data_IF_243957462828
#
_entry.id   IF_243957462828
#
_cell.length_a   1.000
_cell.length_b   1.000
_cell.length_c   1.000
_cell.angle_alpha   90.00
_cell.angle_beta   90.00
_cell.angle_gamma   90.00
#
_symmetry.space_group_name_H-M   'P 1'
#
loop_
_entity.id
_entity.type
_entity.pdbx_description
1 polymer ?
#
# COMPACT_ATOMS: atom_id res chain seq x y z
N UNK A 1 9.34 12.05 -26.70
CA UNK A 1 8.35 11.70 -26.68
C UNK A 1 8.47 10.66 -25.71
N UNK A 2 8.01 12.04 -24.65
CA UNK A 2 8.75 11.88 -23.20
C UNK A 2 8.31 10.62 -22.28
N UNK A 3 9.08 10.21 -21.05
CA UNK A 3 8.48 8.90 -20.45
C UNK A 3 6.92 9.28 -19.79
N UNK A 4 6.90 10.59 -19.53
CA UNK A 4 5.35 10.84 -19.28
C UNK A 4 4.46 10.54 -20.06
N UNK A 5 4.59 10.83 -21.52
CA UNK A 5 3.36 10.00 -22.16
C UNK A 5 3.12 8.97 -22.95
N UNK A 6 4.63 8.00 -22.27
CA UNK A 6 4.57 6.33 -22.59
C UNK A 6 4.10 5.73 -21.70
N UNK A 7 4.22 6.59 -20.05
CA UNK A 7 4.26 5.40 -19.00
C UNK A 7 3.26 6.10 -17.88
N UNK A 8 2.55 7.29 -18.19
CA UNK A 8 1.39 8.29 -17.10
C UNK A 8 0.47 7.34 -17.13
N UNK A 9 0.21 6.33 -17.44
CA UNK A 9 -1.33 5.73 -17.12
C UNK A 9 -1.17 4.36 -16.23
N UNK A 10 -1.52 4.18 -15.43
CA UNK A 10 -1.87 2.82 -14.58
C UNK A 10 -1.85 1.85 -15.19
N UNK A 11 -1.24 0.21 -14.89
CA UNK A 11 -0.81 -0.77 -16.20
C UNK A 11 -1.05 -2.07 -15.01
N UNK A 12 -2.19 -3.21 -14.97
CA UNK A 12 -1.83 -3.82 -14.22
C UNK A 12 -0.41 -5.00 -14.22
N UNK A 13 -0.34 -5.66 -13.72
CA UNK A 13 1.67 -6.96 -13.80
C UNK A 13 0.33 -8.06 -14.90
N UNK A 14 1.70 -8.69 -15.33
CA UNK A 14 0.93 -9.72 -16.10
C UNK A 14 1.78 -11.16 -15.40
N UNK A 15 2.19 -11.45 -14.40
CA UNK A 15 3.04 -12.20 -13.40
C UNK A 15 2.72 -11.93 -12.33
N UNK A 16 3.38 -12.52 -11.48
CA UNK A 16 3.18 -12.47 -9.88
C UNK A 16 4.87 -12.77 -9.33
N UNK A 17 5.40 -11.22 -9.28
CA UNK A 17 4.53 -10.13 -9.74
C UNK A 17 5.43 -9.69 -10.78
N UNK A 18 5.13 -8.98 -11.41
CA UNK A 18 5.87 -7.97 -12.78
C UNK A 18 6.70 -6.80 -12.27
N UNK A 19 7.36 -6.78 -12.62
CA UNK A 19 8.66 -5.52 -12.44
C UNK A 19 7.93 -4.26 -13.52
N UNK A 20 7.75 -3.47 -13.25
CA UNK A 20 7.14 -2.44 -13.90
C UNK A 20 8.59 -0.86 -13.98
N UNK A 21 9.12 -1.35 -14.90
CA UNK A 21 9.84 -0.13 -15.58
C UNK A 21 9.79 0.89 -16.45
N UNK A 22 8.77 1.75 -15.65
CA UNK A 22 8.51 2.67 -15.60
C UNK A 22 8.96 4.57 -15.02
N UNK A 23 10.15 4.53 -15.95
CA UNK A 23 10.79 5.62 -15.38
C UNK A 23 9.79 7.32 -14.73
N UNK A 24 8.56 7.51 -15.28
CA UNK A 24 7.47 8.31 -14.68
C UNK A 24 6.93 7.52 -13.58
N UNK A 25 7.01 6.59 -13.11
CA UNK A 25 6.22 5.96 -12.10
C UNK A 25 7.43 6.53 -10.61
N UNK A 26 9.01 6.03 -11.13
CA UNK A 26 9.89 6.32 -10.43
C UNK A 26 10.00 7.70 -10.05
N UNK A 27 10.15 8.31 -11.24
CA UNK A 27 9.67 9.97 -10.73
C UNK A 27 8.94 10.21 -9.75
N UNK A 28 7.42 10.33 -10.02
CA UNK A 28 6.71 10.10 -9.02
C UNK A 28 6.64 9.33 -7.46
N UNK A 29 7.17 8.78 -7.18
CA UNK A 29 7.93 7.70 -6.01
C UNK A 29 8.73 8.51 -5.49
N UNK A 30 9.61 9.66 -6.25
CA UNK A 30 10.70 10.34 -5.90
C UNK A 30 9.94 11.71 -5.50
N UNK A 31 8.89 11.71 -6.07
CA UNK A 31 8.00 13.14 -5.73
C UNK A 31 6.86 12.62 -5.02
N UNK A 32 6.41 12.28 -3.82
CA UNK A 32 5.21 12.47 -3.54
C UNK A 32 4.63 13.39 -3.15
N UNK A 33 5.11 14.51 -3.36
CA UNK A 33 3.78 16.14 -3.39
C UNK A 33 3.36 15.98 -4.18
N UNK A 34 3.60 15.26 -5.58
CA UNK A 34 2.74 15.75 -7.04
C UNK A 34 1.80 15.02 -6.94
N UNK A 35 0.54 15.02 -7.10
CA UNK A 35 -0.81 14.61 -7.48
C UNK A 35 -0.65 14.42 -8.99
N UNK A 36 -1.75 13.65 -9.50
CA UNK A 36 -2.47 13.30 -11.04
C UNK A 36 -2.20 14.41 -11.43
N UNK A 37 -3.18 15.39 -11.10
CA UNK A 37 -3.42 16.44 -12.17
C UNK A 37 -1.71 17.65 -11.26
N UNK A 38 -0.98 17.60 -10.85
CA UNK A 38 0.01 18.46 -10.70
C UNK A 38 1.17 17.83 -11.75
N UNK A 39 1.36 16.57 -11.86
CA UNK A 39 2.30 15.67 -12.63
C UNK A 39 1.64 16.16 -14.04
N UNK A 40 0.63 16.01 -14.21
CA UNK A 40 -0.19 16.72 -15.88
C UNK A 40 -0.11 18.02 -16.12
N UNK A 41 -0.55 19.09 -15.26
CA UNK A 41 -0.05 20.21 -15.39
C UNK A 41 1.10 20.68 -15.91
N UNK A 42 2.46 19.86 -15.44
CA UNK A 42 3.72 20.29 -15.64
C UNK A 42 4.30 19.75 -16.61
N UNK A 43 3.62 18.09 -17.45
CA UNK A 43 4.09 17.93 -18.43
C UNK A 43 3.46 18.34 -19.76
N UNK A 44 2.07 18.85 -19.66
CA UNK A 44 1.15 19.03 -20.74
C UNK A 44 0.80 20.52 -20.67
N UNK A 45 1.24 21.00 -19.84
CA UNK A 45 0.37 22.53 -19.54
C UNK A 45 -1.28 22.30 -18.94
N UNK A 46 -2.20 23.50 -19.32
CA UNK A 46 -3.19 23.62 -18.81
C UNK A 46 -4.14 22.77 -20.10
N UNK A 47 -3.45 22.71 -20.96
CA UNK A 47 -4.01 21.15 -22.31
C UNK A 47 -4.48 19.77 -21.85
N UNK A 48 -5.82 19.47 -22.08
CA UNK A 48 -6.18 18.46 -22.37
C UNK A 48 -6.16 17.93 -23.31
N UNK A 49 -5.38 17.18 -23.84
CA UNK A 49 -5.39 16.25 -24.97
C UNK A 49 -6.71 15.47 -25.16
N UNK A 50 -7.72 15.69 -25.51
CA UNK A 50 -9.02 14.53 -25.34
C UNK A 50 -9.28 14.00 -25.87
N UNK A 51 -8.32 12.82 -26.34
CA UNK A 51 -9.24 11.38 -26.76
C UNK A 51 -8.12 10.25 -25.83
N UNK A 52 -7.63 10.70 -24.82
CA UNK A 52 -6.82 9.24 -23.51
C UNK A 52 -7.26 10.27 -22.22
N UNK A 53 -7.84 11.27 -22.21
CA UNK A 53 -8.84 11.65 -21.08
C UNK A 53 -9.63 10.96 -20.06
N UNK A 54 -9.97 9.94 -20.78
CA UNK A 54 -10.53 8.98 -19.73
C UNK A 54 -9.45 7.94 -19.17
N UNK A 55 -8.30 8.13 -19.16
CA UNK A 55 -7.31 7.36 -18.10
C UNK A 55 -6.69 7.86 -16.94
N UNK A 56 -6.91 7.93 -15.54
CA UNK A 56 -5.87 8.47 -14.87
C UNK A 56 -4.54 8.60 -15.05
N UNK A 57 -3.89 9.72 -14.61
CA UNK A 57 -2.77 9.63 -14.54
C UNK A 57 -2.29 9.16 -13.16
N UNK A 58 -1.08 8.02 -13.20
CA UNK A 58 -0.73 7.63 -12.37
C UNK A 58 -0.17 7.97 -11.35
N UNK A 59 -0.03 7.75 -9.81
CA UNK A 59 0.29 8.37 -8.88
C UNK A 59 0.32 8.15 -7.23
N UNK A 60 1.81 8.86 -6.87
CA UNK A 60 2.03 7.90 -5.42
C UNK A 60 1.26 8.33 -4.36
N UNK A 61 0.99 10.07 -4.58
CA UNK A 61 0.35 10.33 -3.37
C UNK A 61 -0.97 9.77 -3.39
N UNK A 62 -1.04 8.89 -2.45
CA UNK A 62 -2.48 7.51 -2.04
C UNK A 62 -3.12 8.08 -0.48
N UNK A 63 -4.58 7.92 -0.38
CA UNK A 63 -4.83 7.76 0.84
C UNK A 63 -5.43 6.14 0.58
N UNK A 64 -5.48 5.38 2.07
CA UNK A 64 -5.51 4.12 2.25
C UNK A 64 -4.25 3.52 2.10
N UNK A 65 -3.12 3.63 1.31
CA UNK A 65 -1.83 2.64 1.25
C UNK A 65 -1.09 2.65 2.23
N UNK A 66 -0.65 1.35 2.44
CA UNK A 66 -0.11 0.92 3.78
C UNK A 66 1.59 1.33 3.58
N UNK A 67 2.08 1.49 4.66
CA UNK A 67 3.65 1.50 4.72
C UNK A 67 4.46 0.38 5.98
N UNK A 68 5.26 -0.13 5.37
CA UNK A 68 6.53 -1.25 6.52
C UNK A 68 7.78 -1.15 6.03
N UNK A 69 8.13 -0.55 7.05
CA UNK A 69 9.91 -0.64 7.65
C UNK A 69 10.01 -2.02 7.95
N UNK A 70 10.78 -2.40 6.71
CA UNK A 70 11.41 -3.92 7.11
C UNK A 70 13.11 -3.77 8.12
N UNK A 71 13.50 -4.77 9.07
CA UNK A 71 14.74 -4.93 9.54
C UNK A 71 15.94 -4.35 8.48
N UNK A 72 15.50 -4.58 7.62
CA UNK A 72 17.12 -4.45 6.58
C UNK A 72 17.08 -3.35 5.86
N UNK A 73 16.32 -2.14 6.28
CA UNK A 73 16.28 -0.92 6.03
C UNK A 73 15.35 -0.56 4.64
N UNK A 74 14.77 -1.72 4.27
CA UNK A 74 13.66 -1.25 2.80
C UNK A 74 12.28 -0.89 3.52
N UNK A 75 11.77 0.04 2.56
CA UNK A 75 10.49 0.83 3.03
C UNK A 75 9.21 0.26 1.77
N UNK A 76 8.23 -0.29 2.29
CA UNK A 76 7.21 -1.03 1.47
C UNK A 76 5.97 -0.30 1.15
N UNK A 77 5.19 -0.08 -0.10
CA UNK A 77 4.35 0.70 -0.18
C UNK A 77 3.03 -0.57 -0.91
N UNK A 78 2.56 -0.29 -0.37
CA UNK A 78 1.12 -1.09 -0.92
C UNK A 78 -0.15 -0.64 -0.96
N UNK A 79 -0.65 -0.88 -2.18
CA UNK A 79 -1.91 -0.10 -2.87
C UNK A 79 -2.07 1.11 -2.76
N UNK A 80 -3.51 1.29 -2.31
CA UNK A 80 -4.24 2.69 -1.97
C UNK A 80 -4.84 3.25 -2.78
N UNK A 81 -5.69 4.60 -2.77
CA UNK A 81 -6.10 5.49 -3.89
C UNK A 81 -5.78 6.52 -4.21
N UNK A 82 -6.06 7.95 -5.37
CA UNK A 82 -5.90 8.69 -5.50
C UNK A 82 -7.13 9.26 -5.54
N UNK A 83 -7.88 10.56 -5.17
CA UNK A 83 -8.84 10.94 -5.21
C UNK A 83 -10.08 10.01 -4.48
N UNK A 84 -11.20 10.74 -4.75
CA UNK A 84 -12.52 10.44 -4.61
C UNK A 84 -13.18 9.83 -6.12
N UNK A 85 -14.51 8.98 -6.38
CA UNK A 85 -14.77 8.51 -7.12
C UNK A 85 -15.44 9.46 -7.94
N UNK A 86 -15.35 10.97 -7.99
CA UNK A 86 -15.98 11.81 -8.56
C UNK A 86 -14.99 12.64 -9.67
N UNK A 87 -13.83 12.33 -9.08
CA UNK A 87 -12.54 12.87 -10.04
C UNK A 87 -11.69 12.14 -10.98
N UNK A 88 -11.62 12.98 -12.29
CA UNK A 88 -11.17 11.93 -13.32
C UNK A 88 -10.31 11.40 -13.18
N UNK A 89 -8.86 11.81 -12.34
CA UNK A 89 -7.84 10.97 -11.92
C UNK A 89 -7.86 9.86 -10.91
N UNK A 90 -9.78 9.30 -10.51
CA UNK A 90 -9.48 8.07 -9.65
C UNK A 90 -9.03 6.94 -9.43
N UNK A 91 -8.26 6.35 -9.27
CA UNK A 91 -7.83 5.13 -9.41
C UNK A 91 -6.82 4.67 -7.62
N UNK A 92 -7.44 3.38 -7.87
CA UNK A 92 -7.27 2.36 -6.97
C UNK A 92 -6.11 1.78 -7.44
N UNK A 93 -4.91 1.26 -6.74
CA UNK A 93 -3.64 0.87 -6.99
C UNK A 93 -3.81 -0.64 -6.50
N UNK A 94 -2.81 -1.28 -7.13
CA UNK A 94 -2.81 -2.99 -6.95
C UNK A 94 -1.20 -3.45 -6.51
N UNK A 95 -0.42 -2.25 -6.63
CA UNK A 95 1.16 -2.13 -6.76
C UNK A 95 1.47 -2.20 -5.30
N UNK A 96 3.20 -2.82 -5.48
CA UNK A 96 3.92 -2.92 -4.70
C UNK A 96 5.30 -2.24 -4.90
N UNK A 97 5.46 -0.82 -4.26
CA UNK A 97 6.75 0.07 -4.20
C UNK A 97 7.65 -0.42 -3.11
N UNK A 98 9.02 -0.58 -3.79
CA UNK A 98 10.09 -1.07 -2.87
C UNK A 98 10.88 -0.05 -2.94
N UNK A 99 11.34 0.64 -1.39
CA UNK A 99 12.43 1.47 -1.04
C UNK A 99 13.92 1.24 -0.35
N UNK A 100 14.67 1.51 -1.23
CA UNK A 100 15.90 0.48 -0.44
C UNK A 100 16.99 1.58 0.29
N UNK A 101 16.72 2.53 0.35
CA UNK A 101 17.68 4.08 0.66
C UNK A 101 16.44 4.90 0.96
N UNK A 102 15.45 4.91 1.86
CA UNK A 102 14.23 5.65 2.07
C UNK A 102 14.74 6.43 2.73
N UNK A 103 15.23 7.80 2.59
CA UNK A 103 15.58 9.58 2.51
C UNK A 103 14.19 9.72 3.14
N UNK A 104 13.89 10.11 4.48
CA UNK A 104 12.84 10.57 5.18
C UNK A 104 11.55 11.57 4.44
N UNK A 105 10.58 10.70 4.09
CA UNK A 105 9.42 11.75 3.39
C UNK A 105 8.31 11.54 4.61
N UNK A 106 8.33 13.14 4.97
CA UNK A 106 7.08 13.43 5.56
C UNK A 106 6.04 13.98 4.64
N UNK A 107 5.11 12.65 4.73
CA UNK A 107 4.11 12.79 3.49
C UNK A 107 3.41 14.49 3.85
N UNK A 108 3.49 15.10 2.95
CA UNK A 108 2.13 16.64 3.04
C UNK A 108 0.77 16.22 4.13
N UNK A 109 0.52 17.23 4.60
CA UNK A 109 -0.45 17.02 5.69
C UNK A 109 -1.73 17.25 5.19
N UNK A 110 -1.83 16.82 3.94
CA UNK A 110 -2.85 16.43 3.37
C UNK A 110 -3.44 15.19 2.72
N UNK A 111 -2.35 14.03 2.63
CA UNK A 111 -1.91 12.92 2.30
C UNK A 111 -1.24 11.66 3.25
N UNK A 112 -1.21 12.58 4.54
CA UNK A 112 0.18 11.62 5.58
C UNK A 112 -0.40 10.26 5.41
N UNK A 113 0.60 9.56 4.57
CA UNK A 113 0.59 7.85 4.36
C UNK A 113 0.87 7.63 6.06
N UNK A 114 0.35 6.80 6.22
CA UNK A 114 -0.18 6.12 7.56
C UNK A 114 1.41 5.88 8.25
N UNK A 115 1.54 6.55 9.67
CA UNK A 115 3.01 6.52 10.39
C UNK A 115 3.09 4.78 10.67
N UNK A 116 4.74 3.69 9.58
CA UNK A 116 4.85 2.62 9.60
C UNK A 116 4.14 1.82 11.04
N UNK A 117 3.86 0.80 10.72
CA UNK A 117 2.94 0.31 11.52
C UNK A 117 4.08 -0.33 12.78
N UNK A 118 5.36 -0.40 12.28
CA UNK A 118 7.02 -0.15 13.14
C UNK A 118 7.80 0.57 13.38
N UNK A 119 7.56 1.96 13.23
CA UNK A 119 8.29 2.89 12.80
C UNK A 119 8.95 2.98 14.30
N UNK A 120 10.33 2.79 14.17
CA UNK A 120 11.38 3.19 15.28
C UNK A 120 11.13 4.76 16.20
N UNK A 121 10.66 5.02 17.10
CA UNK A 121 10.27 6.14 17.29
C UNK A 121 11.73 7.57 18.07
N UNK A 122 12.81 6.78 17.70
CA UNK A 122 13.97 7.58 17.80
C UNK A 122 14.43 8.50 17.25
N UNK A 123 13.58 8.80 16.32
CA UNK A 123 14.18 10.16 15.76
C UNK A 123 13.41 11.47 16.34
N UNK A 124 14.21 12.37 17.17
CA UNK A 124 14.12 13.48 17.45
C UNK A 124 13.29 14.44 16.78
N UNK A 125 11.30 14.42 17.03
CA UNK A 125 10.68 15.55 16.67
C UNK A 125 11.05 16.76 16.77
N UNK A 126 11.25 17.72 15.61
CA UNK A 126 11.67 19.28 16.14
C UNK A 126 10.40 19.51 15.84
N UNK A 127 9.30 19.55 17.19
CA UNK A 127 8.03 19.92 17.59
C UNK A 127 7.84 21.53 17.13
N UNK A 128 8.92 22.41 16.66
CA UNK A 128 8.88 23.38 16.69
C UNK A 128 8.90 24.18 14.98
N UNK A 129 9.15 23.31 14.15
CA UNK A 129 8.71 23.80 12.81
C UNK A 129 7.23 23.54 12.42
N UNK A 130 6.48 24.72 12.36
CA UNK A 130 5.61 24.04 11.07
C UNK A 130 5.68 24.17 10.04
N UNK A 131 7.02 24.48 9.28
CA UNK A 131 7.50 23.81 7.79
C UNK A 131 7.60 22.61 7.65
N UNK A 132 7.26 21.97 6.81
CA UNK A 132 7.96 20.20 6.57
C UNK A 132 8.91 20.29 5.74
N UNK A 133 10.11 19.87 6.21
CA UNK A 133 10.92 19.80 5.39
C UNK A 133 10.99 18.92 4.58
N UNK A 134 11.00 19.23 3.55
CA UNK A 134 11.23 18.35 2.34
C UNK A 134 12.75 17.88 2.26
N UNK A 135 13.12 16.84 3.43
CA UNK A 135 13.58 15.76 2.76
C UNK A 135 14.18 15.37 1.19
N UNK A 136 14.23 15.60 0.31
CA UNK A 136 14.69 15.10 -1.20
C UNK A 136 14.81 13.57 -0.80
N UNK A 137 13.41 12.84 -1.53
CA UNK A 137 12.84 11.61 -1.72
C UNK A 137 14.36 10.79 -1.84
N UNK A 138 13.96 9.40 -1.80
CA UNK A 138 14.65 8.20 -2.68
C UNK A 138 15.08 8.53 -3.94
N UNK A 139 16.50 7.87 -4.40
CA UNK A 139 16.56 8.21 -5.58
C UNK A 139 15.96 7.39 -6.91
N UNK A 140 15.72 7.19 -8.28
CA UNK A 140 14.89 6.58 -8.80
C UNK A 140 15.82 4.80 -8.98
N UNK A 141 16.92 4.65 -8.54
CA UNK A 141 17.42 3.74 -8.42
C UNK A 141 17.06 3.01 -7.52
N UNK A 142 16.61 3.61 -6.23
CA UNK A 142 16.51 2.58 -5.11
C UNK A 142 15.00 2.33 -5.22
N UNK A 143 14.02 2.98 -6.31
CA UNK A 143 13.13 2.55 -6.26
C UNK A 143 12.76 1.08 -7.26
N UNK A 144 11.96 0.11 -6.76
CA UNK A 144 11.43 -0.79 -7.58
C UNK A 144 10.08 -0.56 -7.47
N UNK A 145 9.37 -1.27 -8.35
CA UNK A 145 7.71 -0.84 -8.48
C UNK A 145 7.84 -2.36 -8.94
N UNK A 146 6.65 -3.00 -8.59
CA UNK A 146 6.09 -4.38 -8.75
C UNK A 146 4.28 -4.26 -8.93
N UNK A 147 4.08 -4.59 -10.23
CA UNK A 147 2.09 -4.28 -10.49
C UNK A 147 2.36 -6.20 -10.46
N UNK A 148 0.40 -6.37 -9.98
CA UNK A 148 0.00 -7.47 -10.04
C UNK A 148 -1.00 -7.49 -10.95
N UNK A 149 -1.37 -8.69 -11.77
CA UNK A 149 -2.49 -8.94 -12.01
C UNK A 149 -3.65 -9.18 -11.76
N UNK A 150 -5.02 -8.80 -11.67
CA UNK A 150 -5.94 -8.10 -10.63
C UNK A 150 -6.48 -9.24 -10.34
N UNK A 151 -6.61 -10.56 -10.23
CA UNK A 151 -6.93 -11.45 -10.59
C UNK A 151 -6.09 -12.26 -9.22
N UNK A 152 -4.70 -11.79 -9.62
CA UNK A 152 -3.78 -12.41 -8.02
C UNK A 152 -4.04 -11.29 -6.77
N UNK A 153 -3.58 -10.19 -7.27
CA UNK A 153 -4.31 -9.48 -6.27
C UNK A 153 -4.85 -7.42 -6.23
N UNK A 154 -6.07 -8.37 -6.55
CA UNK A 154 -7.35 -6.81 -7.11
C UNK A 154 -6.81 -5.68 -6.62
N UNK A 155 -7.20 -4.34 -6.90
CA UNK A 155 -6.74 -3.03 -6.45
C UNK A 155 -7.41 -2.79 -5.26
N UNK A 156 -6.87 -2.14 -4.20
CA UNK A 156 -6.96 -2.00 -2.81
C UNK A 156 -6.76 -0.83 -2.14
N UNK A 157 -7.34 -0.35 -0.89
CA UNK A 157 -6.99 1.15 -0.46
C UNK A 157 -7.48 0.86 1.26
N UNK A 158 -7.35 1.16 2.19
CA UNK A 158 -7.63 1.11 3.47
C UNK A 158 -7.63 0.01 3.85
N UNK A 159 -6.64 -1.48 3.57
CA UNK A 159 -6.12 -2.27 4.26
C UNK A 159 -5.03 -1.81 5.49
N UNK A 160 -5.14 -3.10 5.90
CA UNK A 160 -3.89 -2.99 7.06
C UNK A 160 -2.74 -3.94 6.69
N UNK A 161 -1.18 -3.58 6.90
CA UNK A 161 -0.36 -4.38 6.63
C UNK A 161 0.60 -5.04 8.08
N UNK A 162 0.48 -5.80 8.31
CA UNK A 162 1.78 -6.15 9.64
C UNK A 162 2.50 -7.31 8.37
N UNK A 163 4.13 -6.74 9.08
CA UNK A 163 5.17 -7.34 8.66
C UNK A 163 5.34 -8.58 10.31
N UNK A 164 5.84 -9.79 9.79
CA UNK A 164 5.92 -10.93 10.03
C UNK A 164 7.23 -11.58 10.17
N UNK A 165 7.94 -11.28 10.89
CA UNK A 165 9.17 -12.12 10.88
C UNK A 165 8.69 -13.49 10.93
N UNK A 166 9.36 -14.67 10.56
CA UNK A 166 9.44 -16.13 10.52
C UNK A 166 10.73 -15.87 11.45
N UNK A 167 10.85 -17.67 11.42
CA UNK A 167 12.35 -17.97 11.83
C UNK A 167 13.51 -18.04 10.82
N UNK A 168 14.89 -18.09 11.59
CA UNK A 168 15.70 -16.99 11.05
C UNK A 168 16.20 -18.15 9.25
N UNK A 169 15.59 -19.69 9.17
CA UNK A 169 15.87 -20.24 8.11
C UNK A 169 14.38 -19.43 7.13
N UNK A 170 13.44 -19.37 7.68
CA UNK A 170 12.21 -18.99 6.90
C UNK A 170 11.94 -17.87 6.50
N UNK A 171 11.23 -17.70 5.36
CA UNK A 171 11.18 -16.03 4.82
C UNK A 171 9.65 -15.82 5.42
N UNK A 172 10.07 -13.93 5.55
CA UNK A 172 9.33 -13.32 6.57
C UNK A 172 8.15 -12.82 5.49
N UNK A 173 7.75 -12.15 5.88
CA UNK A 173 5.88 -11.94 4.97
C UNK A 173 5.46 -10.81 6.01
N UNK A 174 4.90 -10.07 5.04
CA UNK A 174 3.87 -8.64 5.21
C UNK A 174 2.30 -9.10 4.66
N UNK A 175 1.43 -9.78 5.85
CA UNK A 175 -0.19 -9.96 5.69
C UNK A 175 -0.57 -8.49 5.33
N UNK A 176 -1.50 -9.10 4.31
CA UNK A 176 -2.65 -7.56 3.59
C UNK A 176 -3.87 -8.29 4.53
N UNK A 177 -4.37 -7.39 5.30
CA UNK A 177 -6.02 -7.53 5.77
C UNK A 177 -7.04 -6.76 4.85
N UNK A 178 -8.09 -7.31 4.65
CA UNK A 178 -9.03 -6.19 4.52
C UNK A 178 -9.00 -5.19 3.20
N UNK A 179 -9.24 -4.45 3.24
CA UNK A 179 -9.44 -3.31 2.15
C UNK A 179 -10.75 -2.83 1.68
N UNK A 180 -11.01 -1.66 1.27
CA UNK A 180 -11.92 -1.24 0.50
C UNK A 180 -12.74 -1.65 -1.30
N UNK A 181 -11.89 -1.32 -1.86
CA UNK A 181 -11.86 -1.55 -3.00
C UNK A 181 -12.66 -0.72 -3.95
N UNK A 182 -12.90 -0.94 -5.51
CA UNK A 182 -13.98 -0.86 -6.15
C UNK A 182 -15.46 -1.01 -5.41
N UNK A 183 -16.45 -0.27 -6.37
CA UNK A 183 -17.85 -0.58 -5.73
C UNK A 183 -18.08 -2.55 -6.02
N UNK A 184 -17.61 -2.80 -7.04
CA UNK A 184 -18.34 -4.22 -7.24
C UNK A 184 -17.22 -5.06 -7.10
N UNK A 185 -16.05 -4.80 -6.15
CA UNK A 185 -15.14 -5.39 -5.74
C UNK A 185 -15.68 -6.50 -4.63
N UNK A 186 -14.84 -8.00 -4.55
CA UNK A 186 -15.10 -8.88 -3.72
C UNK A 186 -14.44 -8.43 -1.91
N UNK A 187 -14.04 -7.05 -2.02
CA UNK A 187 -13.51 -6.98 -0.90
C UNK A 187 -14.67 -6.48 -0.06
N UNK A 188 -15.58 -6.03 -0.67
CA UNK A 188 -16.86 -5.60 -0.09
C UNK A 188 -17.92 -6.45 0.58
N UNK A 189 -17.38 -7.86 0.03
CA UNK A 189 -18.60 -8.97 0.92
C UNK A 189 -17.31 -9.97 1.57
N UNK A 190 -16.27 -9.71 1.53
CA UNK A 190 -15.44 -10.87 1.91
C UNK A 190 -14.35 -10.00 2.83
N UNK A 191 -13.59 -10.55 3.68
CA UNK A 191 -12.35 -10.21 4.40
C UNK A 191 -11.27 -10.46 3.47
N UNK A 192 -11.05 -10.79 2.44
CA UNK A 192 -9.39 -10.57 1.83
C UNK A 192 -8.29 -10.70 2.89
N UNK A 193 -7.64 -11.79 2.78
CA UNK A 193 -5.64 -12.04 3.70
C UNK A 193 -5.12 -12.57 2.42
N UNK A 194 -4.28 -11.54 2.29
CA UNK A 194 -2.55 -12.07 1.51
C UNK A 194 -1.69 -11.70 2.22
N UNK A 195 -0.70 -12.60 1.63
CA UNK A 195 0.65 -12.84 2.20
C UNK A 195 1.39 -12.65 0.65
N UNK A 196 2.43 -11.66 1.21
CA UNK A 196 3.42 -11.28 0.45
C UNK A 196 4.68 -11.35 0.73
N UNK A 197 5.21 -12.30 -0.15
CA UNK A 197 6.61 -12.80 0.22
C UNK A 197 7.95 -11.85 0.27
N UNK A 198 8.79 -11.18 1.01
CA UNK A 198 9.72 -10.34 0.82
C UNK A 198 11.05 -10.75 0.39
N UNK A 199 11.40 -11.97 -0.15
CA UNK A 199 12.26 -12.60 -0.76
C UNK A 199 12.13 -12.68 -2.58
N UNK A 200 11.11 -12.54 -2.93
CA UNK A 200 10.49 -12.72 -4.05
C UNK A 200 8.95 -11.85 -4.64
N UNK A 201 8.66 -10.92 -3.59
CA UNK A 201 7.60 -10.25 -4.01
C UNK A 201 6.42 -11.11 -4.38
N UNK A 202 6.18 -12.28 -4.31
CA UNK A 202 4.83 -12.65 -4.54
C UNK A 202 3.53 -12.62 -3.50
N UNK A 203 2.70 -12.11 -4.19
CA UNK A 203 1.48 -12.25 -3.40
C UNK A 203 0.57 -13.40 -3.29
N UNK A 204 -0.12 -13.87 -2.72
CA UNK A 204 -1.20 -15.11 -2.30
C UNK A 204 -2.15 -15.10 -1.82
N UNK A 205 -3.39 -15.19 -2.17
CA UNK A 205 -4.47 -15.15 -1.19
C UNK A 205 -4.38 -16.26 -0.76
N UNK A 206 -4.85 -15.94 0.77
CA UNK A 206 -4.95 -16.80 1.64
C UNK A 206 -6.13 -16.67 2.18
N UNK A 207 -6.84 -18.81 2.03
CA UNK A 207 -8.11 -18.73 2.57
C UNK A 207 -8.45 -19.25 3.89
N UNK A 208 -8.84 -18.29 4.07
CA UNK A 208 -8.82 -18.24 5.74
C UNK A 208 -10.33 -19.19 6.62
N UNK A 209 -10.40 -19.45 7.17
CA UNK A 209 -11.05 -20.56 8.18
C UNK A 209 -11.77 -19.72 9.23
N UNK A 210 -12.80 -20.33 9.83
CA UNK A 210 -13.01 -19.77 11.72
C UNK A 210 -13.99 -18.62 11.72
N UNK A 211 -14.05 -17.94 12.71
CA UNK A 211 -14.90 -17.19 12.53
C UNK A 211 -14.21 -15.38 12.79
N UNK A 212 -14.33 -15.39 11.32
CA UNK A 212 -13.64 -13.49 11.54
C UNK A 212 -14.54 -12.76 11.06
N UNK A 213 -14.31 -11.75 10.26
CA UNK A 213 -14.93 -10.70 9.95
C UNK A 213 -15.85 -10.69 8.56
N UNK A 214 -16.90 -10.50 8.34
CA UNK A 214 -17.93 -11.18 7.30
C UNK A 214 -17.97 -9.98 6.39
N UNK A 215 -16.74 -9.14 5.81
CA UNK A 215 -16.29 -8.51 4.51
C UNK A 215 -16.10 -6.54 4.90
N UNK A 216 -16.06 -5.95 3.88
CA UNK A 216 -15.69 -4.66 3.61
C UNK A 216 -14.84 -4.33 5.40
N UNK A 217 -13.79 -5.07 5.33
CA UNK A 217 -12.81 -5.01 6.53
C UNK A 217 -11.56 -3.36 5.94
N UNK A 218 -12.61 -2.55 6.25
CA UNK A 218 -11.79 -1.52 5.50
C UNK A 218 -11.42 -0.32 6.39
N UNK A 219 -10.13 0.57 7.03
CA UNK A 219 -10.10 1.28 8.17
C UNK A 219 -10.01 0.91 9.12
N UNK A 220 -9.74 -0.66 9.57
CA UNK A 220 -9.58 -1.38 10.78
C UNK A 220 -8.33 -1.20 11.63
N UNK A 221 -8.12 -1.18 12.60
CA UNK A 221 -6.41 -1.40 12.99
C UNK A 221 -6.10 -3.00 12.99
N UNK A 222 -4.97 -3.10 13.14
CA UNK A 222 -4.19 -4.45 13.04
C UNK A 222 -2.92 -4.32 14.08
N UNK A 223 -2.50 -5.35 14.74
CA UNK A 223 -1.28 -5.57 15.40
C UNK A 223 -0.98 -7.23 15.52
N UNK A 224 0.16 -7.24 15.18
CA UNK A 224 0.79 -8.67 15.64
C UNK A 224 1.41 -9.06 17.54
N UNK A 225 0.45 -9.50 18.03
CA UNK A 225 0.24 -10.43 19.25
C UNK A 225 1.12 -11.94 18.96
N UNK A 226 2.03 -12.48 20.16
CA UNK A 226 2.17 -13.32 20.85
C UNK A 226 0.90 -14.25 21.91
N UNK A 227 0.04 -14.86 21.30
CA UNK A 227 -0.59 -15.33 22.15
C UNK A 227 -0.87 -17.07 22.02
N UNK A 228 -0.48 -17.39 23.41
CA UNK A 228 0.15 -18.89 23.69
C UNK A 228 1.32 -19.53 22.74
N UNK A 229 1.87 -18.47 22.73
CA UNK A 229 3.45 -19.09 22.24
C UNK A 229 2.87 -18.87 20.26
N UNK A 230 1.93 -18.77 20.05
CA UNK A 230 1.70 -18.56 18.51
C UNK A 230 1.47 -17.32 18.18
N UNK A 231 1.81 -16.30 16.93
CA UNK A 231 2.14 -15.17 16.55
C UNK A 231 0.12 -15.14 15.65
N UNK A 232 -0.36 -14.08 16.39
CA UNK A 232 -1.69 -13.82 15.69
C UNK A 232 -1.57 -12.38 15.30
N UNK A 233 -2.66 -12.19 14.30
CA UNK A 233 -2.73 -10.93 13.87
C UNK A 233 -3.97 -10.47 14.43
N UNK A 234 -4.05 -9.52 15.52
CA UNK A 234 -5.06 -9.10 15.90
C UNK A 234 -6.04 -7.46 15.02
N UNK A 235 -6.88 -7.74 14.36
CA UNK A 235 -7.93 -6.71 13.98
C UNK A 235 -8.92 -6.08 14.49
N UNK A 236 -9.12 -5.10 14.82
CA UNK A 236 -10.28 -4.36 15.40
C UNK A 236 -10.93 -3.14 14.28
N UNK A 237 -12.25 -3.31 14.10
CA UNK A 237 -12.92 -3.10 13.15
C UNK A 237 -13.38 -1.45 13.53
N UNK A 238 -14.10 -0.75 12.83
CA UNK A 238 -14.57 0.46 13.08
C UNK A 238 -16.26 1.06 13.99
N UNK A 239 -16.77 -0.48 14.67
CA UNK A 239 -17.82 -1.01 15.15
C UNK A 239 -17.21 -1.72 16.43
N UNK A 240 -16.29 -1.42 16.57
CA UNK A 240 -15.06 -2.19 17.85
C UNK A 240 -15.39 -3.74 17.72
N UNK A 241 -16.22 -4.60 16.90
CA UNK A 241 -15.82 -6.00 17.01
C UNK A 241 -14.09 -5.80 16.58
N UNK A 242 -13.34 -7.31 17.59
CA UNK A 242 -11.97 -7.44 17.36
C UNK A 242 -12.18 -9.13 16.78
N UNK A 243 -11.24 -9.32 16.02
CA UNK A 243 -10.65 -10.70 15.88
C UNK A 243 -9.59 -11.16 15.89
N UNK A 244 -8.97 -12.08 15.70
CA UNK A 244 -7.71 -12.86 15.60
C UNK A 244 -7.29 -13.81 14.84
N UNK A 245 -6.38 -13.09 13.93
CA UNK A 245 -5.64 -13.76 12.88
C UNK A 245 -4.48 -15.45 13.32
N UNK A 246 -4.49 -16.71 13.29
CA UNK A 246 -3.94 -17.35 13.32
C UNK A 246 -2.64 -17.15 12.08
N UNK A 247 -1.49 -17.07 11.93
CA UNK A 247 -0.60 -16.89 10.98
C UNK A 247 -0.25 -17.52 10.22
N UNK A 248 0.05 -19.01 11.17
CA UNK A 248 0.48 -20.55 10.53
C UNK A 248 -0.95 -20.83 9.50
N UNK A 249 -1.76 -21.31 10.31
CA UNK A 249 -2.91 -21.78 10.15
C UNK A 249 -4.14 -21.06 9.16
N UNK A 250 -4.12 -19.69 9.74
CA UNK A 250 -4.92 -18.89 8.86
C UNK A 250 -6.58 -19.22 9.04
N UNK A 251 -6.31 -19.41 10.47
CA UNK A 251 -7.94 -19.24 10.93
C UNK A 251 -8.08 -18.00 12.11
N UNK A 252 -9.13 -17.89 12.14
CA UNK A 252 -9.84 -16.58 12.41
C UNK A 252 -10.77 -17.16 13.85
N UNK A 253 -10.40 -16.39 14.80
CA UNK A 253 -11.09 -16.53 16.33
C UNK A 253 -11.78 -15.06 16.73
N UNK A 254 -12.52 -14.88 17.16
CA UNK A 254 -13.01 -13.51 17.90
C UNK A 254 -12.42 -13.61 18.59
N UNK A 255 -12.29 -12.14 19.59
CA UNK A 255 -11.32 -11.59 20.76
C UNK A 255 -13.05 -11.32 22.16
N UNK A 256 -13.18 -11.93 22.67
CA UNK A 256 -14.19 -11.91 24.05
C UNK A 256 -12.95 -11.06 24.62
N UNK A 257 -14.36 -10.28 24.93
CA UNK A 257 -13.56 -8.66 26.08
C UNK A 257 -13.28 -9.70 27.52
#
# INVERSE_FOLDING_TARGET
MDDYDQNKHFEFGTDNPTLMEKPFWKYMVCNPHLGAYDARKENNGDFVDDSNAWRPTWCFARFGATQTYLPDGRLIHIGGEHEDCYDSDFQIYNDVVVIRNPRMVRAHYMYSLPVPSNFPVETKQNAASLEPEILGTSRPEDVTIYGYPEHVFPPTDFHTATYVKNSDDEEDFIYIIGGLGYLNSSHRRETHVYRLGLSDFRIHRMKTTGIGPLGCTERHRAALKIVGGRKMIEICLKDHQCYRLDVETVVWDTISD
#
